data_IF_109658708599
#
_entry.id   IF_109658708599
#
_cell.length_a   1.000
_cell.length_b   1.000
_cell.length_c   1.000
_cell.angle_alpha   90.00
_cell.angle_beta   90.00
_cell.angle_gamma   90.00
#
_symmetry.space_group_name_H-M   'P 1'
#
loop_
_entity.id
_entity.type
_entity.pdbx_description
1 polymer ?
#
# COMPACT_ATOMS: atom_id res chain seq x y z
N UNK A 1 19.71 -13.02 6.17
CA UNK A 1 18.33 -12.82 6.63
C UNK A 1 17.98 -11.54 7.86
N UNK A 2 18.73 -11.08 8.82
CA UNK A 2 18.55 -9.69 9.81
C UNK A 2 18.26 -8.50 8.33
N UNK A 3 19.21 -8.19 7.92
CA UNK A 3 19.27 -7.41 6.91
C UNK A 3 17.67 -7.26 6.07
N UNK A 4 17.27 -8.15 5.50
CA UNK A 4 15.96 -8.63 5.17
C UNK A 4 14.69 -7.92 5.89
N UNK A 5 15.17 -8.35 7.22
CA UNK A 5 13.85 -7.81 8.34
C UNK A 5 14.14 -6.50 8.79
N UNK A 6 15.33 -6.20 8.33
CA UNK A 6 15.63 -4.78 8.91
C UNK A 6 15.20 -3.44 7.84
N UNK A 7 15.20 -4.31 6.79
CA UNK A 7 14.81 -3.16 4.96
C UNK A 7 13.10 -3.39 5.33
N UNK A 8 12.29 -4.09 5.42
CA UNK A 8 10.99 -4.41 5.72
C UNK A 8 10.70 -3.42 6.87
N UNK A 9 10.99 -3.81 7.88
CA UNK A 9 11.21 -2.39 9.19
C UNK A 9 10.62 -1.28 8.60
N UNK A 10 11.95 -0.91 7.94
CA UNK A 10 12.23 0.50 7.59
C UNK A 10 11.07 0.73 6.44
N UNK A 11 10.93 0.18 5.57
CA UNK A 11 10.01 0.62 4.88
C UNK A 11 8.40 0.73 5.06
N UNK A 12 7.77 0.35 5.80
CA UNK A 12 6.66 0.22 6.33
C UNK A 12 6.62 0.97 7.76
N UNK A 13 7.59 2.19 7.67
CA UNK A 13 8.00 2.75 8.78
C UNK A 13 6.54 4.25 8.49
N UNK A 14 6.49 4.34 7.94
CA UNK A 14 5.83 5.81 7.42
C UNK A 14 4.56 5.36 7.62
N UNK A 15 3.47 4.31 8.04
CA UNK A 15 2.31 3.83 7.62
C UNK A 15 2.17 4.04 9.48
N UNK A 16 1.26 4.76 9.49
CA UNK A 16 0.72 5.34 10.98
C UNK A 16 -0.18 4.21 11.52
N UNK A 17 -1.00 3.66 10.95
CA UNK A 17 -1.85 2.38 11.29
C UNK A 17 -0.86 1.32 11.69
N UNK A 18 -0.87 1.20 13.55
CA UNK A 18 0.14 0.06 13.82
C UNK A 18 -0.52 -1.40 13.03
N UNK A 19 -1.90 -2.11 12.84
CA UNK A 19 -2.00 -2.99 12.05
C UNK A 19 -1.62 -3.05 10.90
N UNK A 20 -2.40 -1.73 9.47
CA UNK A 20 -1.30 -2.08 8.64
C UNK A 20 -0.35 -2.07 8.40
N UNK A 21 1.01 -1.25 9.22
CA UNK A 21 2.14 -1.22 9.47
C UNK A 21 2.89 -2.76 9.71
N UNK A 22 2.13 -3.32 10.35
CA UNK A 22 2.71 -4.69 10.64
C UNK A 22 2.34 -5.81 9.29
N UNK A 23 0.85 -5.40 8.75
CA UNK A 23 1.08 -6.31 7.65
C UNK A 23 1.71 -5.97 6.37
N UNK A 24 1.60 -4.81 5.93
CA UNK A 24 2.97 -4.17 5.27
C UNK A 24 4.11 -4.92 5.16
N UNK A 25 4.21 -4.74 6.74
CA UNK A 25 6.19 -5.47 7.02
C UNK A 25 6.13 -6.61 6.67
N UNK A 26 5.18 -7.60 7.03
CA UNK A 26 5.12 -8.73 7.11
C UNK A 26 5.01 -9.35 5.30
N UNK A 27 4.41 -8.82 4.32
CA UNK A 27 4.04 -9.11 3.20
C UNK A 27 5.53 -8.44 2.62
N UNK A 28 6.08 -7.14 2.74
CA UNK A 28 7.48 -6.74 2.29
C UNK A 28 8.34 -8.10 2.32
N UNK A 29 8.35 -8.50 4.13
CA UNK A 29 9.20 -9.60 4.18
C UNK A 29 9.48 -11.08 3.55
N UNK A 30 7.90 -11.15 3.31
CA UNK A 30 7.42 -12.70 2.53
C UNK A 30 8.08 -12.78 0.87
N UNK A 31 7.93 -11.15 0.47
CA UNK A 31 7.86 -11.00 -0.82
C UNK A 31 9.67 -10.84 -1.15
N UNK A 32 10.68 -10.51 0.01
CA UNK A 32 12.01 -10.02 0.47
C UNK A 32 12.43 -11.32 0.14
N UNK A 33 11.98 -12.43 1.15
CA UNK A 33 12.31 -13.68 1.12
C UNK A 33 12.34 -14.79 0.13
N UNK A 34 11.18 -14.75 -0.84
CA UNK A 34 10.94 -15.12 -2.01
C UNK A 34 11.59 -14.79 -2.87
N UNK A 35 12.20 -13.46 -3.16
CA UNK A 35 13.32 -13.13 -4.14
C UNK A 35 14.50 -13.26 -3.76
N UNK A 36 14.88 -13.33 -2.46
CA UNK A 36 16.35 -13.88 -1.83
C UNK A 36 16.10 -15.34 -2.37
N UNK A 37 15.03 -16.25 -2.12
CA UNK A 37 15.18 -18.18 -2.26
C UNK A 37 15.63 -17.83 -3.56
N UNK A 38 14.84 -17.15 -4.73
CA UNK A 38 15.05 -17.40 -6.38
C UNK A 38 16.81 -16.78 -6.72
N UNK A 39 17.11 -15.66 -6.19
CA UNK A 39 18.21 -15.18 -6.16
C UNK A 39 19.59 -16.14 -5.97
N UNK A 40 19.20 -16.60 -4.43
CA UNK A 40 20.24 -17.69 -4.36
C UNK A 40 20.63 -19.22 -5.14
N UNK A 41 19.72 -19.40 -6.02
CA UNK A 41 20.40 -20.60 -6.69
C UNK A 41 20.99 -20.03 -7.54
N UNK A 42 21.49 -18.99 -7.66
CA UNK A 42 22.47 -18.15 -8.97
C UNK A 42 23.20 -17.66 -8.50
N UNK A 43 23.30 -17.15 -7.19
CA UNK A 43 24.31 -16.32 -6.63
C UNK A 43 25.62 -17.38 -5.65
N UNK A 44 26.71 -16.20 -5.59
CA UNK A 44 27.58 -17.29 -4.83
C UNK A 44 27.66 -17.02 -4.06
N UNK A 45 27.13 -16.17 -3.10
CA UNK A 45 27.09 -16.47 -1.64
C UNK A 45 25.90 -15.88 -1.11
N UNK A 46 25.09 -16.25 0.07
CA UNK A 46 24.32 -15.99 0.47
C UNK A 46 23.91 -14.15 0.85
N UNK A 47 25.75 -13.52 1.19
CA UNK A 47 25.38 -12.12 1.50
C UNK A 47 25.21 -11.56 -0.08
N UNK A 48 25.71 -11.87 -1.06
CA UNK A 48 25.40 -11.16 -2.35
C UNK A 48 23.52 -11.48 -2.71
N UNK A 49 23.22 -12.98 -2.11
CA UNK A 49 22.01 -12.79 -2.46
C UNK A 49 21.01 -12.12 -2.05
N UNK A 50 21.16 -11.58 -0.57
CA UNK A 50 20.35 -10.31 0.22
C UNK A 50 20.73 -9.28 -0.14
N UNK A 51 22.17 -8.63 -1.00
CA UNK A 51 22.16 -7.54 -1.57
C UNK A 51 21.45 -7.15 -2.87
N UNK A 52 21.49 -8.15 -3.69
CA UNK A 52 20.28 -8.34 -4.61
C UNK A 52 18.84 -8.43 -4.73
N UNK A 53 18.62 -9.04 -3.81
CA UNK A 53 17.43 -9.08 -3.30
C UNK A 53 16.68 -7.47 -2.73
N UNK A 54 17.65 -6.68 -2.27
CA UNK A 54 17.16 -5.55 -1.15
C UNK A 54 17.00 -4.60 -2.64
N UNK A 55 18.48 -4.98 -3.40
CA UNK A 55 18.40 -3.65 -4.89
C UNK A 55 17.36 -4.00 -5.91
N UNK A 56 16.97 -5.35 -5.79
CA UNK A 56 15.64 -5.68 -6.59
C UNK A 56 14.30 -4.34 -6.30
N UNK A 57 14.02 -4.86 -4.95
CA UNK A 57 13.15 -3.89 -4.55
C UNK A 57 13.71 -2.52 -4.17
N UNK A 58 14.34 -1.67 -4.53
CA UNK A 58 15.09 -0.49 -4.82
C UNK A 58 15.41 -0.01 -3.40
N UNK A 59 15.63 1.13 -3.03
CA UNK A 59 16.21 2.66 -2.34
C UNK A 59 15.19 2.25 -1.45
N UNK A 60 15.81 1.89 -0.14
CA UNK A 60 14.47 2.10 1.24
C UNK A 60 13.59 3.81 1.29
N UNK A 61 14.37 4.48 1.36
CA UNK A 61 13.95 5.96 1.34
C UNK A 61 12.78 6.03 0.08
N UNK A 62 12.79 5.96 -1.17
CA UNK A 62 12.20 6.18 -2.29
C UNK A 62 10.85 5.30 -2.14
N UNK A 63 11.17 3.33 -1.70
CA UNK A 63 10.30 2.74 -1.60
C UNK A 63 9.19 3.15 0.23
N UNK A 64 10.13 3.64 0.73
CA UNK A 64 8.91 4.37 2.24
C UNK A 64 8.30 5.43 1.70
N UNK A 65 8.71 6.39 0.43
CA UNK A 65 7.95 7.02 0.27
C UNK A 65 6.76 6.64 -0.54
N UNK A 66 7.05 6.30 -1.42
CA UNK A 66 5.85 5.82 -2.46
C UNK A 66 4.54 4.92 -1.91
N UNK A 67 5.63 3.94 -0.85
CA UNK A 67 4.12 3.29 0.26
C UNK A 67 3.67 4.61 1.15
N UNK A 68 3.90 5.42 1.21
CA UNK A 68 3.48 6.58 2.20
C UNK A 68 2.81 7.13 1.01
N UNK A 69 2.59 7.77 0.10
CA UNK A 69 1.64 7.88 -0.89
C UNK A 69 0.92 7.19 -0.94
N UNK A 70 0.84 5.65 -1.39
CA UNK A 70 -0.21 4.96 -1.93
C UNK A 70 -0.89 4.71 -0.93
N UNK A 71 -0.39 4.56 0.48
CA UNK A 71 -1.62 4.75 2.07
C UNK A 71 -2.03 5.91 2.34
N UNK A 72 -1.10 6.92 2.22
CA UNK A 72 -2.68 8.91 2.42
C UNK A 72 -3.31 8.41 1.36
N UNK A 73 -3.25 8.30 0.35
CA UNK A 73 -4.13 7.78 -1.09
C UNK A 73 -5.90 7.08 -0.65
N UNK A 74 -5.89 6.61 0.74
CA UNK A 74 -6.98 6.44 0.59
C UNK A 74 -8.32 7.37 1.35
N UNK A 75 -9.15 7.44 0.23
CA UNK A 75 -10.12 8.39 0.29
C UNK A 75 -10.77 8.64 1.44
N UNK A 76 -10.28 9.58 2.16
CA UNK A 76 -10.65 10.64 3.37
C UNK A 76 -12.37 10.26 3.67
N UNK A 77 -12.07 10.48 5.23
CA UNK A 77 -13.79 10.33 5.26
C UNK A 77 -14.34 11.27 5.58
N UNK A 78 -14.12 12.28 5.18
CA UNK A 78 -14.49 13.73 4.39
C UNK A 78 -14.73 13.16 2.94
N UNK A 79 -13.98 12.79 2.38
CA UNK A 79 -14.30 12.71 0.88
C UNK A 79 -15.13 11.19 0.41
N UNK A 80 -15.62 10.59 1.36
CA UNK A 80 -16.60 9.31 1.40
C UNK A 80 -17.80 10.37 1.84
N UNK A 81 -18.21 11.12 2.64
CA UNK A 81 -19.04 11.76 3.33
C UNK A 81 -19.60 12.71 2.34
N UNK A 82 -19.04 13.37 1.39
CA UNK A 82 -19.26 13.62 0.10
C UNK A 82 -19.90 13.57 -1.06
N UNK A 83 -18.95 12.52 -1.57
CA UNK A 83 -19.26 11.58 -2.52
C UNK A 83 -21.08 11.17 -2.24
N UNK A 84 -21.24 10.55 -0.71
CA UNK A 84 -22.37 9.72 -0.14
C UNK A 84 -23.48 10.93 -0.54
N UNK A 85 -22.96 12.09 0.01
CA UNK A 85 -24.18 13.71 0.20
C UNK A 85 -24.84 13.61 -1.11
N UNK A 86 -23.81 13.71 -1.86
CA UNK A 86 -23.57 14.16 -3.27
C UNK A 86 -25.03 13.40 -4.33
N UNK A 87 -24.63 12.28 -4.21
CA UNK A 87 -25.24 10.84 -5.00
C UNK A 87 -26.69 10.86 -4.05
N UNK A 88 -26.91 10.81 -2.91
CA UNK A 88 -28.04 11.11 -2.32
C UNK A 88 -29.56 12.43 -2.67
N UNK A 89 -28.02 13.51 -3.28
CA UNK A 89 -29.15 14.58 -3.30
C UNK A 89 -29.44 14.55 -4.75
N UNK A 90 -28.61 13.73 -5.41
CA UNK A 90 -28.81 13.87 -6.92
C UNK A 90 -30.25 12.62 -6.97
N UNK A 91 -30.22 11.69 -6.58
CA UNK A 91 -31.08 10.92 -6.70
C UNK A 91 -32.78 11.65 -6.24
N UNK A 92 -32.12 12.26 -4.83
CA UNK A 92 -33.60 13.08 -4.50
C UNK A 92 -34.41 14.02 -6.10
N UNK A 93 -33.23 14.57 -6.12
CA UNK A 93 -33.44 15.66 -7.94
C UNK A 93 -34.19 15.03 -9.11
N UNK A 94 -33.68 13.97 -9.25
CA UNK A 94 -34.31 12.95 -10.40
C UNK A 94 -35.55 12.54 -9.44
N UNK A 95 -35.87 12.07 -8.18
CA UNK A 95 -36.89 11.88 -7.94
C UNK A 95 -38.30 12.82 -7.98
N UNK A 96 -37.66 14.14 -7.65
CA UNK A 96 -38.66 15.46 -8.19
C UNK A 96 -38.86 15.83 -9.56
N UNK A 97 -37.95 15.25 -10.12
CA UNK A 97 -38.45 15.57 -11.60
C UNK A 97 -39.46 14.40 -12.12
N UNK A 98 -38.97 13.38 -11.62
CA UNK A 98 -40.06 12.17 -12.06
C UNK A 98 -41.30 12.61 -12.01
N UNK A 99 -41.39 13.05 -10.52
CA UNK A 99 -42.59 13.49 -10.05
C UNK A 99 -43.46 14.46 -10.96
N UNK A 100 -42.56 15.61 -11.04
CA UNK A 100 -43.20 16.27 -11.81
C UNK A 100 -43.63 15.77 -13.21
N UNK A 101 -42.89 15.02 -13.62
CA UNK A 101 -43.34 14.77 -15.07
C UNK A 101 -44.30 13.56 -15.46
N UNK A 102 -44.82 13.11 -14.41
CA UNK A 102 -45.86 11.97 -14.16
C UNK A 102 -46.89 11.93 -13.16
N UNK A 103 -46.76 13.65 -12.76
CA UNK A 103 -47.91 13.75 -12.33
C UNK A 103 -48.49 14.84 -12.53
#
# INVERSE_FOLDING_TARGET
MRALKQYAKHVARSITDPIERKEARNEFYSHLLESYEEIRKTSSSDEEAIELAIEYFGNTHEMASDLKKAHIKKLSNSSFVVILSSTLFLLILLYALLLMVFN
#
